data_IF_110238963818
#
_entry.id   IF_110238963818
#
_cell.length_a   1.000
_cell.length_b   1.000
_cell.length_c   1.000
_cell.angle_alpha   90.00
_cell.angle_beta   90.00
_cell.angle_gamma   90.00
#
_symmetry.space_group_name_H-M   'P 1'
#
loop_
_entity.id
_entity.type
_entity.pdbx_description
1 polymer ?
#
# COMPACT_ATOMS: atom_id res chain seq x y z
N UNK A 1 0.05 -24.61 -24.63
CA UNK A 1 -0.77 -23.04 -24.91
C UNK A 1 -0.73 -22.40 -23.08
N UNK A 2 -1.61 -23.37 -22.57
CA UNK A 2 -1.61 -22.62 -21.45
C UNK A 2 -0.43 -22.61 -20.61
N UNK A 3 0.28 -23.33 -20.35
CA UNK A 3 1.56 -22.98 -20.20
C UNK A 3 2.75 -22.21 -20.00
N UNK A 4 2.70 -21.60 -21.30
CA UNK A 4 3.61 -20.31 -21.62
C UNK A 4 2.48 -19.29 -21.08
N UNK A 5 1.21 -18.84 -21.59
CA UNK A 5 0.66 -18.35 -20.59
C UNK A 5 0.96 -17.83 -19.14
N UNK A 6 0.90 -19.28 -18.70
CA UNK A 6 0.76 -19.05 -17.13
C UNK A 6 2.57 -18.74 -16.63
N UNK A 7 3.34 -19.22 -17.39
CA UNK A 7 4.64 -18.93 -17.03
C UNK A 7 5.29 -17.29 -17.34
N UNK A 8 4.31 -16.59 -18.54
CA UNK A 8 4.34 -15.42 -19.23
C UNK A 8 3.76 -14.25 -17.87
N UNK A 9 2.21 -14.49 -17.57
CA UNK A 9 1.64 -13.98 -16.41
C UNK A 9 2.78 -14.02 -15.45
N UNK A 10 3.07 -15.14 -14.90
CA UNK A 10 4.26 -14.98 -13.13
C UNK A 10 5.50 -14.38 -13.94
N UNK A 11 5.96 -14.25 -14.56
CA UNK A 11 7.23 -13.85 -15.08
C UNK A 11 7.10 -12.07 -14.81
N UNK A 12 5.58 -11.80 -15.76
CA UNK A 12 5.67 -10.34 -15.44
C UNK A 12 5.11 -9.68 -14.13
N UNK A 13 4.32 -10.52 -13.49
CA UNK A 13 4.19 -10.11 -12.08
C UNK A 13 4.84 -10.74 -10.88
N UNK A 14 6.29 -11.05 -11.48
CA UNK A 14 7.66 -11.25 -10.58
C UNK A 14 8.51 -10.03 -10.92
N UNK A 15 8.89 -9.57 -12.25
CA UNK A 15 9.08 -8.31 -12.54
C UNK A 15 8.61 -6.96 -12.07
N UNK A 16 7.32 -7.18 -12.13
CA UNK A 16 6.08 -5.76 -11.54
C UNK A 16 6.62 -6.00 -9.89
N UNK A 17 6.61 -6.97 -9.16
CA UNK A 17 7.08 -7.29 -8.00
C UNK A 17 8.41 -6.63 -7.31
N UNK A 18 9.05 -7.15 -8.26
CA UNK A 18 10.54 -7.01 -7.79
C UNK A 18 11.07 -4.96 -8.31
N UNK A 19 10.50 -4.67 -9.19
CA UNK A 19 10.17 -3.26 -9.51
C UNK A 19 9.63 -2.38 -8.81
N UNK A 20 8.37 -2.78 -8.06
CA UNK A 20 7.78 -2.00 -7.15
C UNK A 20 8.68 -2.24 -5.85
N UNK A 21 9.42 -3.09 -5.08
CA UNK A 21 10.29 -3.14 -4.53
C UNK A 21 11.35 -2.19 -4.58
N UNK A 22 12.16 -2.03 -5.79
CA UNK A 22 13.20 -1.19 -5.80
C UNK A 22 12.42 0.23 -6.16
N UNK A 23 11.51 1.08 -6.76
CA UNK A 23 11.04 2.32 -6.41
C UNK A 23 10.97 2.46 -5.31
N UNK A 24 10.72 1.68 -4.62
CA UNK A 24 9.91 2.20 -3.04
C UNK A 24 11.42 2.18 -2.04
N UNK A 25 12.60 1.36 -2.10
CA UNK A 25 13.74 1.30 -1.67
C UNK A 25 14.80 2.71 -1.92
N UNK A 26 15.02 2.85 -3.52
CA UNK A 26 16.11 3.19 -4.04
C UNK A 26 15.66 4.81 -3.46
N UNK A 27 14.91 5.59 -3.49
CA UNK A 27 14.97 7.11 -2.58
C UNK A 27 15.46 6.98 -1.28
N UNK A 28 15.49 5.83 -0.66
CA UNK A 28 15.48 5.63 1.21
C UNK A 28 17.49 5.93 0.85
N UNK A 29 17.99 5.44 0.04
CA UNK A 29 19.52 5.12 0.13
C UNK A 29 19.85 6.81 -0.04
N UNK A 30 20.03 7.43 -0.27
CA UNK A 30 20.40 8.92 -0.08
C UNK A 30 20.25 9.55 1.07
N UNK A 31 18.78 9.43 1.76
CA UNK A 31 18.21 10.03 2.83
C UNK A 31 19.33 9.16 4.18
N UNK A 32 19.57 7.60 4.32
CA UNK A 32 20.18 6.92 4.82
C UNK A 32 21.84 7.28 4.64
N UNK A 33 22.01 7.40 3.39
CA UNK A 33 23.67 8.24 3.34
C UNK A 33 24.01 9.40 4.56
N UNK A 34 23.17 10.39 3.63
CA UNK A 34 22.99 11.92 4.16
C UNK A 34 23.08 11.88 5.85
N UNK A 35 22.13 10.80 6.63
CA UNK A 35 22.38 10.84 8.04
C UNK A 35 23.53 10.19 8.28
N UNK A 36 24.03 9.12 7.75
CA UNK A 36 25.76 8.73 8.22
C UNK A 36 26.65 9.55 8.34
N UNK A 37 26.46 10.31 7.21
CA UNK A 37 27.24 11.38 6.65
C UNK A 37 27.98 12.95 7.44
N UNK A 38 26.06 13.08 7.79
CA UNK A 38 26.02 14.23 8.65
C UNK A 38 25.83 15.39 7.51
N UNK A 39 25.30 14.77 5.86
CA UNK A 39 25.24 15.59 5.39
C UNK A 39 23.65 16.61 5.29
N UNK A 40 23.06 17.30 4.94
CA UNK A 40 21.83 18.27 4.12
C UNK A 40 20.97 16.33 4.24
N UNK A 41 19.97 16.84 4.97
CA UNK A 41 19.17 15.69 4.46
C UNK A 41 18.29 15.80 3.41
N UNK A 42 18.05 15.43 2.53
CA UNK A 42 17.23 15.55 0.99
C UNK A 42 15.77 15.32 1.94
N UNK A 43 15.33 16.19 1.56
CA UNK A 43 13.54 15.60 2.22
C UNK A 43 12.98 14.76 1.05
N UNK A 44 12.58 13.37 1.83
CA UNK A 44 11.55 12.42 1.38
C UNK A 44 10.67 12.73 0.87
N UNK A 45 9.79 12.18 0.04
CA UNK A 45 8.02 12.92 0.28
C UNK A 45 7.56 11.97 0.94
N UNK A 46 6.47 11.86 1.64
CA UNK A 46 5.65 11.03 2.57
C UNK A 46 5.36 9.94 2.53
N UNK A 47 5.67 9.10 3.30
CA UNK A 47 5.55 7.35 3.18
C UNK A 47 3.30 7.43 2.86
N UNK A 48 3.26 7.00 1.77
CA UNK A 48 1.73 7.29 2.01
C UNK A 48 1.54 5.69 1.62
N UNK A 49 2.07 4.89 2.94
CA UNK A 49 1.53 3.38 3.44
C UNK A 49 -0.03 3.61 2.78
N UNK A 50 -0.36 2.87 1.62
CA UNK A 50 -1.80 2.62 1.63
C UNK A 50 -1.92 1.56 2.95
N UNK A 51 -2.96 2.76 3.43
CA UNK A 51 -4.15 2.00 4.94
C UNK A 51 -4.90 1.05 4.10
N UNK A 52 -4.56 0.29 3.49
CA UNK A 52 -5.95 -1.11 3.46
C UNK A 52 -7.03 -0.51 4.74
N UNK A 53 -7.74 0.16 5.02
CA UNK A 53 -8.42 0.28 6.21
C UNK A 53 -9.57 -0.90 5.68
N UNK A 54 -9.32 -1.90 6.30
CA UNK A 54 -10.48 -2.83 6.36
C UNK A 54 -11.61 -2.13 6.63
N UNK A 55 -12.31 -1.90 5.72
CA UNK A 55 -13.77 -1.38 6.38
C UNK A 55 -14.41 -3.13 6.45
N UNK A 56 -14.42 -2.78 7.91
CA UNK A 56 -15.29 -4.13 8.64
C UNK A 56 -16.48 -3.69 8.39
N UNK A 57 -17.07 -4.29 7.63
CA UNK A 57 -18.32 -4.26 6.19
C UNK A 57 -19.42 -4.70 8.00
N UNK A 58 -19.76 -3.08 8.11
CA UNK A 58 -21.28 -2.80 9.39
C UNK A 58 -21.95 -4.17 9.14
N UNK A 59 -22.14 -5.24 9.90
CA UNK A 59 -23.18 -5.82 9.47
C UNK A 59 -24.37 -4.79 10.22
N UNK A 60 -25.44 -5.54 8.70
CA UNK A 60 -26.90 -4.73 8.91
C UNK A 60 -27.78 -5.37 9.84
N UNK A 61 -27.07 -4.79 11.17
CA UNK A 61 -28.12 -4.40 12.63
C UNK A 61 -29.02 -3.87 12.87
N UNK A 62 -30.34 -4.49 12.14
CA UNK A 62 -31.83 -4.02 12.65
C UNK A 62 -31.44 -2.32 13.51
N UNK A 63 -31.52 -1.66 12.97
CA UNK A 63 -32.24 -0.17 13.38
C UNK A 63 -34.22 -0.56 13.29
N UNK A 64 -34.30 -1.08 14.38
CA UNK A 64 -36.03 -1.27 14.24
C UNK A 64 -36.29 -0.82 16.01
N UNK A 65 -36.40 0.24 15.71
CA UNK A 65 -36.60 1.00 17.62
C UNK A 65 -36.71 2.67 17.95
N UNK A 66 -36.71 2.99 16.75
CA UNK A 66 -36.31 4.98 16.93
C UNK A 66 -36.90 5.76 16.16
N UNK A 67 -38.38 5.12 16.23
CA UNK A 67 -39.50 6.17 15.03
C UNK A 67 -40.78 6.83 16.47
N UNK A 68 -40.29 6.26 17.94
CA UNK A 68 -42.20 5.96 18.59
C UNK A 68 -41.91 7.28 19.97
N UNK A 69 -41.05 8.39 20.11
CA UNK A 69 -40.42 8.78 21.33
C UNK A 69 -40.91 10.54 21.22
N UNK A 70 -41.57 10.91 19.99
CA UNK A 70 -42.04 12.42 19.27
C UNK A 70 -42.71 12.30 18.78
N UNK A 71 -44.33 12.48 19.62
CA UNK A 71 -45.38 12.91 19.43
C UNK A 71 -46.08 13.48 20.90
#
# INVERSE_FOLDING_TARGET
MAALLVALLFTTAFAVSIWSMWITIAPRLPYMRALLTGQAVPTLPPAVASRARVQRAALPGVQMGQRRLAA
#
